data_IF_194066309705
#
_entry.id   IF_194066309705
#
_cell.length_a   1.000
_cell.length_b   1.000
_cell.length_c   1.000
_cell.angle_alpha   90.00
_cell.angle_beta   90.00
_cell.angle_gamma   90.00
#
_symmetry.space_group_name_H-M   'P 1'
#
loop_
_entity.id
_entity.type
_entity.pdbx_description
1 polymer ?
#
# COMPACT_ATOMS: atom_id res chain seq x y z
N UNK A 1 -28.66 -16.37 -13.03
CA UNK A 1 -27.34 -17.04 -13.14
C UNK A 1 -26.04 -15.63 -11.94
N UNK A 2 -26.25 -16.26 -11.15
CA UNK A 2 -25.97 -14.92 -9.98
C UNK A 2 -24.26 -15.09 -9.84
N UNK A 3 -23.33 -14.83 -10.96
CA UNK A 3 -22.23 -14.59 -11.13
C UNK A 3 -21.64 -13.63 -9.85
N UNK A 4 -20.91 -14.56 -8.88
CA UNK A 4 -20.52 -14.29 -7.37
C UNK A 4 -20.04 -12.59 -7.52
N UNK A 5 -19.45 -11.71 -7.23
CA UNK A 5 -19.08 -10.49 -6.84
C UNK A 5 -17.25 -10.76 -6.64
N UNK A 6 -16.73 -12.18 -6.07
CA UNK A 6 -15.89 -12.78 -5.96
C UNK A 6 -15.07 -13.25 -7.77
N UNK A 7 -16.31 -13.75 -8.89
CA UNK A 7 -15.63 -13.38 -9.50
C UNK A 7 -15.33 -12.40 -10.82
N UNK A 8 -16.22 -11.11 -9.90
CA UNK A 8 -15.69 -10.15 -10.80
C UNK A 8 -14.05 -9.71 -9.97
N UNK A 9 -13.48 -9.91 -8.87
CA UNK A 9 -12.54 -9.46 -8.40
C UNK A 9 -11.49 -10.37 -8.95
N UNK A 10 -12.02 -11.53 -9.19
CA UNK A 10 -10.65 -12.47 -9.86
C UNK A 10 -10.45 -12.26 -11.25
N UNK A 11 -11.86 -11.96 -12.00
CA UNK A 11 -11.40 -10.90 -13.45
C UNK A 11 -11.01 -9.50 -13.44
N UNK A 12 -11.01 -8.95 -12.59
CA UNK A 12 -10.38 -7.41 -12.87
C UNK A 12 -9.28 -7.77 -12.30
N UNK A 13 -8.82 -8.20 -11.48
CA UNK A 13 -7.34 -8.80 -11.03
C UNK A 13 -6.64 -9.37 -12.36
N UNK A 14 -7.14 -10.81 -12.95
CA UNK A 14 -6.41 -10.98 -14.38
C UNK A 14 -6.29 -10.16 -15.30
N UNK A 15 -7.33 -9.11 -15.49
CA UNK A 15 -7.43 -8.25 -16.59
C UNK A 15 -6.32 -6.63 -15.97
N UNK A 16 -5.96 -6.54 -14.95
CA UNK A 16 -4.58 -6.24 -13.80
C UNK A 16 -3.58 -6.81 -14.32
N UNK A 17 -3.70 -7.87 -13.90
CA UNK A 17 -1.98 -8.77 -14.82
C UNK A 17 -1.88 -8.61 -16.40
N UNK A 18 -2.82 -8.47 -17.11
CA UNK A 18 -2.47 -8.62 -18.21
C UNK A 18 -2.25 -7.58 -19.30
N UNK A 19 -1.27 -6.53 -18.20
CA UNK A 19 -1.08 -5.10 -18.98
C UNK A 19 0.42 -4.67 -18.12
N UNK A 20 1.01 -5.45 -17.61
CA UNK A 20 1.80 -5.30 -16.63
C UNK A 20 3.35 -6.34 -17.30
N UNK A 21 3.85 -5.74 -18.74
CA UNK A 21 5.13 -6.50 -18.96
C UNK A 21 6.32 -6.31 -17.68
N UNK A 22 6.57 -7.38 -17.55
CA UNK A 22 7.78 -8.02 -17.15
C UNK A 22 8.35 -6.93 -15.45
N UNK A 23 7.81 -7.94 -14.46
CA UNK A 23 8.26 -6.91 -13.73
C UNK A 23 7.58 -7.62 -12.01
N UNK A 24 7.55 -8.25 -11.61
CA UNK A 24 7.09 -8.75 -10.42
C UNK A 24 5.49 -8.07 -9.83
N UNK A 25 4.77 -9.17 -9.92
CA UNK A 25 3.73 -8.53 -9.67
C UNK A 25 3.24 -8.81 -7.92
N UNK A 26 2.47 -7.66 -7.20
CA UNK A 26 2.47 -7.97 -5.79
C UNK A 26 1.63 -9.09 -5.34
N UNK A 27 1.83 -9.74 -4.22
CA UNK A 27 1.18 -10.93 -3.62
C UNK A 27 0.41 -10.71 -3.51
N UNK A 28 -0.80 -10.96 -4.18
CA UNK A 28 -2.26 -10.78 -4.11
C UNK A 28 -3.19 -11.63 -2.14
N UNK A 29 -2.06 -11.88 -2.03
CA UNK A 29 -2.48 -13.29 -0.68
C UNK A 29 -2.02 -12.10 0.28
N UNK A 30 -0.91 -10.97 0.31
CA UNK A 30 -1.15 -10.21 1.38
C UNK A 30 -1.96 -9.38 1.35
N UNK A 31 -1.87 -8.84 0.06
CA UNK A 31 -3.37 -7.97 -0.17
C UNK A 31 -4.65 -8.17 0.75
N UNK A 32 -5.02 -9.76 0.80
CA UNK A 32 -6.54 -10.21 1.17
C UNK A 32 -6.09 -9.83 2.93
N UNK A 33 -4.85 -9.71 3.80
CA UNK A 33 -5.39 -9.76 5.15
C UNK A 33 -5.77 -8.03 5.61
N UNK A 34 -5.46 -7.28 4.50
CA UNK A 34 -5.81 -5.66 4.47
C UNK A 34 -7.47 -5.31 5.23
N UNK A 35 -8.61 -7.04 4.36
CA UNK A 35 -9.60 -6.43 4.59
C UNK A 35 -9.96 -6.92 6.46
N UNK A 36 -8.95 -7.58 7.09
CA UNK A 36 -9.08 -7.71 8.80
C UNK A 36 -8.79 -6.66 9.27
N UNK A 37 -8.14 -4.95 9.04
CA UNK A 37 -7.85 -4.17 9.62
C UNK A 37 -9.11 -3.12 9.85
N UNK A 38 -10.15 -3.82 9.19
CA UNK A 38 -11.80 -2.49 9.52
C UNK A 38 -12.37 -3.05 10.58
N UNK A 39 -12.07 -2.38 11.87
CA UNK A 39 -12.97 -2.15 12.75
C UNK A 39 -14.32 -1.97 12.71
N UNK A 40 -15.23 -2.90 12.80
CA UNK A 40 -16.68 -2.39 12.61
C UNK A 40 -17.74 -2.35 11.16
N UNK A 41 -18.59 -3.57 11.38
CA UNK A 41 -20.09 -3.25 10.85
C UNK A 41 -20.12 -2.82 9.42
N UNK A 42 -19.35 -2.16 8.73
CA UNK A 42 -19.45 -1.23 7.24
C UNK A 42 -18.87 -2.22 6.26
N UNK A 43 -18.06 -3.27 6.35
CA UNK A 43 -17.11 -4.34 5.63
C UNK A 43 -18.45 -4.63 4.22
N UNK A 44 -19.95 -5.11 4.47
CA UNK A 44 -20.75 -5.35 3.60
C UNK A 44 -21.41 -4.20 2.64
N UNK A 45 -20.96 -3.20 2.93
CA UNK A 45 -21.64 -2.34 2.17
C UNK A 45 -21.13 -2.41 0.62
N UNK A 46 -21.96 -1.95 -0.40
CA UNK A 46 -21.65 -2.20 -1.63
C UNK A 46 -20.70 -1.18 -1.95
N UNK A 47 -20.73 0.29 -1.62
CA UNK A 47 -20.12 1.14 -1.49
C UNK A 47 -18.54 0.76 -0.76
N UNK A 48 -18.26 0.34 0.13
CA UNK A 48 -16.80 -0.47 0.66
C UNK A 48 -16.46 -1.16 0.03
N UNK A 49 -17.40 -2.45 -0.97
CA UNK A 49 -16.90 -3.42 -1.83
C UNK A 49 -16.11 -2.86 -2.51
N UNK A 50 -16.38 -2.39 -3.40
CA UNK A 50 -16.08 -1.14 -4.95
C UNK A 50 -15.09 -0.20 -4.59
N UNK A 51 -14.90 0.09 -3.44
CA UNK A 51 -13.40 1.36 -2.73
C UNK A 51 -12.58 0.23 -2.27
N UNK A 52 -12.51 -1.11 -1.70
CA UNK A 52 -11.55 -1.55 -1.76
C UNK A 52 -10.89 -2.02 -2.84
N UNK A 53 -11.60 -2.71 -3.69
CA UNK A 53 -11.49 -2.53 -5.25
C UNK A 53 -10.61 -1.87 -5.84
N UNK A 54 -11.11 -0.23 -5.53
CA UNK A 54 -10.23 0.51 -6.26
C UNK A 54 -9.00 1.12 -5.30
N UNK A 55 -9.21 0.78 -4.43
CA UNK A 55 -7.51 1.00 -3.53
C UNK A 55 -6.98 -0.55 -3.23
N UNK A 56 -7.12 -1.23 -3.94
CA UNK A 56 -6.05 -2.48 -4.42
C UNK A 56 -5.58 -2.34 -5.28
N UNK A 57 -6.58 -1.55 -6.54
CA UNK A 57 -5.84 -1.34 -7.74
C UNK A 57 -4.77 -0.06 -7.76
N UNK A 58 -5.10 1.12 -7.03
CA UNK A 58 -3.91 1.67 -7.00
C UNK A 58 -2.79 1.24 -6.22
N UNK A 59 -2.93 0.43 -4.88
CA UNK A 59 -2.13 -0.44 -4.36
C UNK A 59 -0.99 -1.33 -5.53
N UNK A 60 -1.66 -2.17 -6.06
CA UNK A 60 -0.98 -2.29 -7.50
C UNK A 60 -0.01 -1.62 -7.83
N UNK A 61 -0.66 -0.99 -8.44
CA UNK A 61 0.03 0.13 -9.05
C UNK A 61 1.00 1.17 -8.55
N UNK A 62 0.90 1.12 -7.35
CA UNK A 62 2.04 2.33 -7.11
C UNK A 62 3.40 0.88 -6.67
N UNK A 63 2.83 -0.06 -5.90
CA UNK A 63 3.58 -1.59 -5.75
C UNK A 63 4.28 -1.79 -7.13
N UNK A 64 3.72 -1.98 -8.21
CA UNK A 64 4.72 -1.83 -9.51
C UNK A 64 5.94 -1.32 -9.39
N UNK A 65 5.62 0.08 -9.50
CA UNK A 65 6.47 0.79 -9.73
C UNK A 65 7.61 1.08 -8.62
N UNK A 66 7.54 1.05 -7.28
CA UNK A 66 8.55 0.66 -6.01
C UNK A 66 8.95 -0.81 -6.82
N UNK A 67 8.19 -1.64 -6.64
CA UNK A 67 9.26 -2.42 -7.30
C UNK A 67 10.15 -2.84 -8.22
N UNK A 68 9.73 -2.34 -9.35
CA UNK A 68 10.47 -1.85 -10.63
C UNK A 68 11.99 -0.99 -9.91
N UNK A 69 11.59 -0.08 -9.64
CA UNK A 69 12.30 0.98 -9.25
C UNK A 69 13.55 0.21 -8.10
N UNK A 70 13.18 -0.86 -7.58
CA UNK A 70 13.90 -1.19 -6.24
C UNK A 70 14.82 -2.25 -7.10
N UNK A 71 14.27 -3.02 -7.49
CA UNK A 71 14.93 -4.54 -8.39
C UNK A 71 15.90 -3.60 -9.42
N UNK A 72 15.44 -2.60 -10.33
CA UNK A 72 17.06 -1.55 -10.83
C UNK A 72 17.85 -1.41 -10.20
N UNK A 73 17.74 -0.73 -9.12
CA UNK A 73 18.58 -0.50 -7.91
C UNK A 73 19.10 -1.56 -7.33
N UNK A 74 18.44 -2.49 -7.47
CA UNK A 74 19.52 -3.41 -6.84
C UNK A 74 20.42 -4.22 -7.75
N UNK A 75 20.02 -4.55 -8.97
CA UNK A 75 20.60 -4.76 -10.26
C UNK A 75 22.08 -3.68 -10.45
N UNK A 76 22.02 -2.49 -10.16
CA UNK A 76 23.06 -1.56 -10.56
C UNK A 76 24.01 -1.44 -9.48
N UNK A 77 23.49 -1.56 -8.26
CA UNK A 77 24.05 -2.11 -6.99
C UNK A 77 25.49 -3.26 -6.87
N UNK A 78 24.41 -4.60 -7.41
CA UNK A 78 25.01 -6.09 -7.66
C UNK A 78 25.88 -5.94 -8.41
N UNK A 79 25.67 -5.31 -9.83
CA UNK A 79 26.58 -5.46 -10.90
C UNK A 79 27.76 -4.53 -10.85
N UNK A 80 27.31 -3.19 -10.12
CA UNK A 80 29.30 -3.03 -9.52
C UNK A 80 29.74 -3.44 -8.49
N UNK A 81 29.34 -4.04 -7.25
CA UNK A 81 30.25 -4.60 -6.51
C UNK A 81 30.42 -6.17 -6.88
N UNK A 82 29.78 -6.53 -7.86
CA UNK A 82 29.89 -8.21 -8.54
C UNK A 82 31.26 -8.34 -9.33
N UNK A 83 31.06 -7.17 -10.53
CA UNK A 83 32.09 -7.01 -11.21
C UNK A 83 32.74 -5.92 -11.65
N UNK A 84 32.76 -4.94 -10.24
CA UNK A 84 33.52 -3.82 -10.46
C UNK A 84 33.33 -2.65 -11.85
N UNK A 85 31.86 -3.05 -12.32
CA UNK A 85 31.69 -2.03 -13.60
C UNK A 85 30.89 -0.86 -13.30
N UNK A 86 31.12 1.03 -13.00
CA UNK A 86 30.57 1.05 -13.24
C UNK A 86 29.40 2.27 -14.25
N UNK A 87 30.13 1.52 -15.48
CA UNK A 87 29.63 2.34 -16.85
C UNK A 87 29.89 1.18 -18.00
N UNK A 88 28.43 0.57 -18.55
CA UNK A 88 28.67 0.04 -19.97
C UNK A 88 28.50 0.70 -20.62
N UNK A 89 29.75 0.84 -21.98
CA UNK A 89 29.94 1.44 -23.30
C UNK A 89 29.46 2.79 -22.76
N UNK A 90 30.67 3.52 -22.42
CA UNK A 90 30.46 4.86 -21.83
C UNK A 90 28.70 5.54 -21.06
N UNK A 91 28.06 5.02 -20.92
CA UNK A 91 26.81 4.99 -20.22
C UNK A 91 26.44 4.62 -19.19
N UNK A 92 25.97 5.68 -18.37
CA UNK A 92 25.18 5.00 -16.72
C UNK A 92 24.74 3.72 -16.69
N UNK A 93 25.25 2.77 -16.24
CA UNK A 93 24.16 1.75 -15.86
C UNK A 93 22.46 1.83 -15.65
N UNK A 94 21.99 3.04 -14.76
CA UNK A 94 20.40 3.54 -14.66
C UNK A 94 20.37 3.69 -16.09
N UNK A 95 20.70 4.22 -17.49
CA UNK A 95 20.69 3.91 -18.59
C UNK A 95 20.20 2.88 -19.43
N UNK A 96 20.88 1.55 -19.09
CA UNK A 96 21.35 0.36 -19.49
C UNK A 96 19.92 -0.80 -18.73
N UNK A 97 19.96 -0.30 -17.49
CA UNK A 97 18.76 -1.07 -16.91
C UNK A 97 18.05 0.12 -16.60
N UNK A 98 16.92 -0.88 -16.71
CA UNK A 98 15.17 -0.14 -16.61
C UNK A 98 14.45 -1.21 -15.93
N UNK A 99 13.29 -0.93 -15.96
CA UNK A 99 11.70 -1.55 -15.31
C UNK A 99 11.71 -2.62 -16.50
N UNK A 100 11.82 -2.74 -17.84
CA UNK A 100 11.79 -3.76 -18.56
C UNK A 100 12.87 -4.99 -19.03
N UNK A 101 13.77 -4.66 -17.76
CA UNK A 101 15.06 -5.57 -18.38
C UNK A 101 16.19 -6.01 -17.32
N UNK A 102 15.76 -5.45 -15.94
CA UNK A 102 16.32 -5.47 -14.86
C UNK A 102 16.30 -7.02 -14.31
N UNK A 103 14.96 -8.09 -14.45
CA UNK A 103 14.40 -9.34 -14.51
C UNK A 103 14.80 -10.13 -15.54
N UNK A 104 15.41 -10.02 -16.91
CA UNK A 104 15.92 -10.60 -17.67
C UNK A 104 17.74 -10.99 -17.63
N UNK A 105 18.22 -11.88 -17.39
CA UNK A 105 19.30 -12.38 -17.14
C UNK A 105 20.27 -12.63 -18.69
N UNK A 106 19.55 -12.50 -19.29
CA UNK A 106 20.00 -12.62 -20.77
C UNK A 106 20.94 -11.57 -21.48
N UNK A 107 19.84 -10.67 -20.90
CA UNK A 107 20.18 -8.81 -21.13
C UNK A 107 21.00 -8.10 -20.71
N UNK A 108 21.16 -8.39 -19.08
CA UNK A 108 22.34 -8.50 -18.35
C UNK A 108 23.51 -9.11 -18.55
N UNK A 109 23.39 -10.59 -18.68
CA UNK A 109 24.66 -11.58 -18.95
C UNK A 109 25.40 -10.54 -20.41
N UNK A 110 24.58 -10.19 -21.34
CA UNK A 110 24.83 -9.49 -22.24
C UNK A 110 25.57 -8.58 -22.60
N UNK A 111 25.07 -7.96 -21.65
CA UNK A 111 25.58 -6.53 -20.96
C UNK A 111 26.95 -6.03 -20.87
N UNK A 112 26.98 -7.16 -19.66
CA UNK A 112 28.22 -7.29 -18.71
C UNK A 112 29.29 -7.75 -19.42
N UNK A 113 29.02 -9.11 -20.62
CA UNK A 113 29.90 -9.23 -21.39
C UNK A 113 30.62 -8.63 -22.14
N UNK A 114 29.30 -7.84 -23.10
CA UNK A 114 29.72 -6.60 -24.13
C UNK A 114 31.12 -5.52 -23.58
N UNK A 115 31.12 -5.23 -21.89
CA UNK A 115 32.14 -4.68 -21.17
C UNK A 115 33.61 -5.34 -21.08
N UNK A 116 32.93 -6.49 -21.04
CA UNK A 116 33.84 -7.59 -20.64
C UNK A 116 34.92 -8.02 -21.64
N UNK A 117 34.39 -8.02 -22.86
CA UNK A 117 34.87 -8.03 -24.27
C UNK A 117 35.66 -6.50 -24.43
N UNK A 118 34.94 -5.23 -24.53
CA UNK A 118 35.82 -3.82 -24.56
C UNK A 118 36.98 -3.75 -23.46
N UNK A 119 36.92 -4.20 -21.81
CA UNK A 119 37.85 -4.08 -21.24
C UNK A 119 39.14 -4.53 -21.46
N UNK A 120 38.35 -5.67 -20.99
CA UNK A 120 39.85 -6.97 -21.00
C UNK A 120 40.06 -7.81 -22.05
N UNK A 121 39.77 -7.78 -23.20
CA UNK A 121 40.50 -8.25 -24.52
C UNK A 121 41.09 -7.25 -24.99
N UNK A 122 40.75 -6.00 -25.15
CA UNK A 122 41.30 -4.90 -26.09
C UNK A 122 42.34 -3.71 -25.68
N UNK A 123 42.18 -4.02 -24.28
CA UNK A 123 43.54 -2.97 -24.02
C UNK A 123 44.44 -3.95 -23.10
N UNK A 124 45.88 -3.29 -23.39
CA UNK A 124 47.02 -4.03 -22.45
C UNK A 124 46.89 -2.95 -21.27
N UNK A 125 45.93 -3.06 -20.37
CA UNK A 125 45.63 -2.36 -19.42
C UNK A 125 46.38 -3.34 -18.24
N UNK A 126 47.20 -2.62 -17.30
CA UNK A 126 47.63 -3.42 -16.10
C UNK A 126 46.42 -3.40 -15.46
N UNK A 127 45.47 -2.62 -15.00
CA UNK A 127 44.66 -2.55 -13.99
C UNK A 127 43.11 -3.56 -14.26
N UNK A 128 43.99 -5.04 -13.14
CA UNK A 128 43.40 -6.15 -12.67
C UNK A 128 41.64 -5.36 -12.32
N UNK A 129 41.00 -5.20 -13.35
CA UNK A 129 39.54 -4.89 -13.05
C UNK A 129 38.52 -6.36 -12.55
N UNK A 130 38.29 -6.22 -11.43
CA UNK A 130 37.48 -7.52 -11.07
C UNK A 130 36.69 -8.26 -12.36
N UNK A 131 36.21 -7.17 -12.97
CA UNK A 131 35.59 -8.13 -14.64
C UNK A 131 36.46 -9.01 -15.24
N UNK A 132 37.81 -8.83 -15.66
CA UNK A 132 38.52 -9.81 -15.86
C UNK A 132 39.25 -10.55 -15.05
N UNK A 133 39.12 -10.71 -13.66
CA UNK A 133 39.16 -12.26 -12.97
C UNK A 133 38.20 -13.14 -13.42
N UNK A 134 37.20 -12.62 -13.88
CA UNK A 134 36.06 -13.25 -14.55
C UNK A 134 36.43 -14.47 -15.80
N UNK A 135 37.24 -13.77 -16.16
CA UNK A 135 37.87 -14.09 -17.56
C UNK A 135 38.93 -15.45 -17.35
N UNK A 136 39.67 -14.98 -16.41
CA UNK A 136 40.37 -16.39 -15.73
C UNK A 136 40.14 -17.30 -14.85
N UNK A 137 38.80 -17.19 -14.76
CA UNK A 137 38.49 -18.19 -13.42
C UNK A 137 38.00 -19.96 -14.33
N UNK A 138 39.37 -20.77 -14.26
CA UNK A 138 38.71 -21.86 -14.67
C UNK A 138 37.41 -22.68 -14.11
N UNK A 139 36.72 -23.56 -14.95
CA UNK A 139 35.12 -23.82 -14.77
C UNK A 139 34.62 -24.42 -12.98
N UNK A 140 33.92 -23.88 -12.52
CA UNK A 140 33.34 -24.73 -11.36
C UNK A 140 33.13 -26.31 -11.30
N UNK A 141 33.43 -26.71 -12.57
CA UNK A 141 33.46 -28.17 -12.95
C UNK A 141 35.35 -28.53 -12.94
N UNK A 142 35.98 -29.61 -12.25
CA UNK A 142 37.43 -30.14 -13.01
C UNK A 142 37.49 -30.78 -13.95
N UNK A 143 38.25 -30.09 -15.44
CA UNK A 143 38.05 -30.69 -16.66
C UNK A 143 37.73 -29.87 -17.47
N UNK A 144 36.43 -28.96 -17.51
CA UNK A 144 36.05 -27.56 -18.54
C UNK A 144 36.50 -26.59 -18.26
N UNK A 145 36.34 -26.33 -19.75
CA UNK A 145 37.15 -24.41 -19.66
C UNK A 145 35.66 -24.38 -19.51
N UNK A 146 35.44 -23.32 -18.90
CA UNK A 146 34.10 -22.42 -18.78
C UNK A 146 34.39 -21.34 -19.70
N UNK A 147 33.52 -20.45 -20.53
CA UNK A 147 33.40 -19.66 -21.17
C UNK A 147 33.33 -18.55 -19.86
N UNK A 148 33.91 -17.43 -20.15
CA UNK A 148 33.88 -15.93 -19.85
C UNK A 148 32.13 -15.57 -19.03
N UNK A 149 31.87 -15.95 -20.45
CA UNK A 149 29.91 -15.77 -20.58
C UNK A 149 29.34 -16.59 -19.43
N UNK A 150 29.65 -17.80 -19.64
CA UNK A 150 29.17 -18.68 -18.59
C UNK A 150 29.46 -18.58 -16.82
N UNK A 151 30.42 -17.62 -16.50
CA UNK A 151 30.56 -17.46 -15.26
C UNK A 151 29.96 -16.34 -14.84
N UNK A 152 29.70 -15.60 -15.46
CA UNK A 152 29.44 -13.87 -15.63
C UNK A 152 27.68 -14.25 -15.75
N UNK A 153 27.28 -15.38 -16.73
CA UNK A 153 25.87 -15.83 -16.83
C UNK A 153 25.63 -16.15 -15.39
N UNK A 154 26.17 -16.95 -14.64
CA UNK A 154 25.57 -17.57 -13.47
C UNK A 154 25.57 -17.03 -12.20
N UNK A 155 26.32 -15.72 -12.12
CA UNK A 155 26.67 -14.67 -10.80
C UNK A 155 25.60 -13.76 -11.40
N UNK A 156 25.31 -13.15 -12.74
CA UNK A 156 23.78 -12.85 -13.26
C UNK A 156 22.73 -13.36 -12.44
N UNK A 157 22.72 -14.38 -12.80
CA UNK A 157 21.38 -15.39 -12.62
C UNK A 157 21.33 -15.17 -11.14
N UNK A 158 22.25 -15.20 -9.84
CA UNK A 158 22.30 -14.70 -8.41
C UNK A 158 21.80 -13.13 -8.01
N UNK A 159 22.38 -12.56 -9.16
CA UNK A 159 21.69 -10.95 -9.00
C UNK A 159 20.53 -11.10 -9.34
N UNK A 160 19.86 -11.09 -10.49
CA UNK A 160 18.10 -10.97 -10.89
C UNK A 160 17.71 -11.82 -9.99
N UNK A 161 18.37 -13.30 -9.15
CA UNK A 161 17.31 -13.48 -7.53
C UNK A 161 17.07 -12.68 -6.97
N UNK A 162 18.44 -11.99 -6.61
CA UNK A 162 18.17 -10.47 -4.93
C UNK A 162 17.50 -9.51 -5.65
N UNK A 163 17.52 -8.94 -7.16
CA UNK A 163 17.03 -8.05 -7.69
C UNK A 163 15.61 -8.00 -7.55
N UNK A 164 15.46 -9.68 -7.94
CA UNK A 164 13.70 -10.08 -7.79
C UNK A 164 13.49 -10.14 -6.21
N UNK A 165 13.95 -10.25 -5.50
CA UNK A 165 13.34 -10.73 -3.95
C UNK A 165 13.36 -8.64 -3.52
N UNK A 166 14.26 -8.16 -3.96
CA UNK A 166 13.96 -6.55 -3.41
C UNK A 166 12.89 -6.36 -4.23
N UNK A 167 12.73 -6.27 -5.14
CA UNK A 167 11.67 -5.77 -6.27
C UNK A 167 10.03 -6.43 -5.76
N UNK A 168 10.02 -7.49 -5.35
CA UNK A 168 9.07 -8.04 -4.64
C UNK A 168 8.50 -7.88 -3.60
N UNK A 169 9.60 -7.47 -2.42
CA UNK A 169 9.37 -6.51 -1.42
C UNK A 169 9.10 -5.40 -0.90
N UNK A 170 9.58 -4.50 -2.06
CA UNK A 170 9.06 -3.22 -2.23
C UNK A 170 7.72 -2.95 -2.85
N UNK A 171 7.30 -3.45 -3.80
CA UNK A 171 6.01 -3.84 -4.38
C UNK A 171 5.24 -4.21 -3.28
N UNK A 172 5.39 -5.33 -2.53
CA UNK A 172 3.91 -5.75 -1.62
C UNK A 172 4.06 -4.17 -0.32
N UNK A 173 4.82 -4.19 -0.44
CA UNK A 173 5.24 -2.99 1.03
C UNK A 173 4.18 -1.56 0.96
N UNK A 174 4.86 -1.60 -0.39
CA UNK A 174 4.22 -0.02 -1.13
C UNK A 174 2.78 -0.90 -1.29
N UNK A 175 2.41 -1.90 -2.07
CA UNK A 175 0.69 -2.16 -2.00
C UNK A 175 -0.21 -2.01 -0.83
N UNK A 176 0.59 -2.69 -0.03
CA UNK A 176 0.05 -3.04 1.30
C UNK A 176 -0.19 -1.18 2.12
N UNK A 177 0.93 -0.38 2.10
CA UNK A 177 1.13 0.78 2.84
C UNK A 177 0.02 1.71 2.06
N UNK A 178 0.02 1.43 0.87
CA UNK A 178 -1.20 2.93 -0.17
C UNK A 178 -2.55 1.72 -0.17
N UNK A 179 -2.38 1.23 -0.15
CA UNK A 179 -4.19 0.56 0.02
C UNK A 179 -4.97 0.50 1.22
N UNK A 180 -3.47 0.80 2.21
CA UNK A 180 -4.24 1.23 3.71
C UNK A 180 -4.44 2.30 4.01
N UNK A 181 -3.35 2.91 3.98
CA UNK A 181 -3.40 4.58 3.51
C UNK A 181 -4.50 5.17 2.49
N UNK A 182 -5.30 4.54 1.78
CA UNK A 182 -6.22 5.00 1.22
C UNK A 182 -7.56 4.67 2.39
N UNK A 183 -7.68 3.32 2.67
CA UNK A 183 -8.90 3.34 3.34
C UNK A 183 -8.91 3.87 4.63
N UNK A 184 -7.65 4.19 5.28
CA UNK A 184 -7.59 4.97 6.44
C UNK A 184 -8.22 6.58 6.18
N UNK A 185 -7.48 7.05 5.28
CA UNK A 185 -8.05 8.46 4.84
C UNK A 185 -9.41 8.89 4.72
N UNK A 186 -10.15 7.85 3.78
CA UNK A 186 -11.82 7.43 3.77
C UNK A 186 -12.69 7.08 5.03
N UNK A 187 -12.20 6.10 5.62
CA UNK A 187 -12.38 6.25 6.97
C UNK A 187 -12.53 7.42 7.67
N UNK A 188 -11.50 7.99 8.14
CA UNK A 188 -11.17 9.24 8.78
C UNK A 188 -12.18 10.75 8.43
N UNK A 189 -12.33 10.70 7.04
CA UNK A 189 -13.20 11.61 6.11
C UNK A 189 -15.13 11.28 7.16
N UNK A 190 -15.67 9.84 6.88
CA UNK A 190 -16.66 9.33 7.04
C UNK A 190 -16.92 9.54 8.93
N UNK A 191 -15.95 9.74 9.92
CA UNK A 191 -15.38 9.25 11.14
C UNK A 191 -15.94 10.95 11.15
N UNK A 192 -15.09 11.79 10.31
CA UNK A 192 -14.95 13.28 10.62
C UNK A 192 -16.17 13.73 10.09
N UNK A 193 -17.30 13.72 9.57
CA UNK A 193 -18.99 13.94 9.20
C UNK A 193 -19.68 13.56 9.96
N UNK A 194 -19.48 11.92 10.49
CA UNK A 194 -20.35 11.40 11.48
C UNK A 194 -20.23 12.19 12.60
N UNK A 195 -19.03 12.85 13.01
CA UNK A 195 -18.81 13.71 14.43
C UNK A 195 -19.30 14.96 14.50
N UNK A 196 -19.65 15.75 13.33
CA UNK A 196 -20.04 17.25 13.30
C UNK A 196 -21.61 16.46 13.35
N UNK A 197 -22.77 15.48 12.70
CA UNK A 197 -23.57 15.18 12.53
C UNK A 197 -24.23 14.66 13.80
N UNK A 198 -23.45 14.25 14.92
CA UNK A 198 -23.85 13.74 16.10
C UNK A 198 -23.56 15.03 17.27
N UNK A 199 -22.95 15.83 16.87
CA UNK A 199 -22.77 17.17 17.53
C UNK A 199 -24.17 17.67 17.54
N UNK A 200 -24.48 17.58 16.11
CA UNK A 200 -25.27 18.77 16.01
C UNK A 200 -27.19 17.99 16.44
N UNK A 201 -27.13 16.66 16.35
CA UNK A 201 -28.10 15.80 17.51
C UNK A 201 -28.61 15.76 19.13
N UNK A 202 -26.92 15.98 19.42
CA UNK A 202 -26.82 16.10 20.90
C UNK A 202 -27.51 17.53 21.06
N UNK A 203 -27.17 18.61 20.62
CA UNK A 203 -27.75 19.97 20.49
C UNK A 203 -28.54 19.91 20.62
N UNK A 204 -29.73 19.59 19.53
CA UNK A 204 -30.90 19.38 19.28
C UNK A 204 -31.96 18.80 20.58
N UNK A 205 -31.33 17.39 21.01
CA UNK A 205 -32.22 16.69 21.81
C UNK A 205 -31.27 18.02 23.51
N UNK A 206 -30.44 18.05 23.64
CA UNK A 206 -30.61 19.28 24.71
C UNK A 206 -31.27 20.64 24.91
N UNK A 207 -31.59 20.93 23.35
CA UNK A 207 -32.33 22.17 23.41
C UNK A 207 -33.69 21.49 23.93
N UNK A 208 -34.37 20.69 23.23
CA UNK A 208 -35.40 20.05 23.51
C UNK A 208 -35.75 19.94 25.38
N UNK A 209 -34.71 19.32 25.84
CA UNK A 209 -34.91 18.94 27.12
C UNK A 209 -34.72 20.18 28.31
N UNK A 210 -33.95 20.95 27.76
CA UNK A 210 -34.19 22.67 28.23
C UNK A 210 -35.85 22.99 28.45
N UNK A 211 -36.56 23.05 27.62
CA UNK A 211 -37.70 23.81 26.86
C UNK A 211 -38.72 22.91 28.29
N UNK A 212 -38.15 21.67 27.99
CA UNK A 212 -39.33 20.78 28.70
C UNK A 212 -38.63 20.87 30.41
N UNK A 213 -37.90 21.17 30.67
CA UNK A 213 -37.16 21.76 32.10
C UNK A 213 -38.43 23.13 32.19
N UNK A 214 -38.17 23.50 31.79
CA UNK A 214 -38.74 25.10 31.85
C UNK A 214 -39.96 24.95 32.20
N UNK A 215 -40.75 24.19 31.20
CA UNK A 215 -42.58 24.22 31.41
C UNK A 215 -42.71 23.20 32.66
N UNK A 216 -41.54 22.65 32.80
CA UNK A 216 -42.13 21.72 34.22
C UNK A 216 -41.58 22.41 35.41
N UNK A 217 -41.07 23.24 35.31
CA UNK A 217 -40.69 24.19 36.43
C UNK A 217 -41.96 25.71 37.00
N UNK A 218 -42.19 25.76 35.74
CA UNK A 218 -43.44 27.16 35.60
C UNK A 218 -44.42 26.43 36.02
N UNK A 219 -45.09 24.99 35.53
CA UNK A 219 -45.78 24.34 35.56
C UNK A 219 -45.83 24.47 37.28
N UNK A 220 -44.87 23.51 37.83
CA UNK A 220 -45.26 23.67 39.38
C UNK A 220 -44.94 24.49 40.04
N UNK A 221 -44.31 26.24 39.87
CA UNK A 221 -44.78 27.42 40.44
C UNK A 221 -46.34 26.99 40.27
N UNK A 222 -47.22 27.64 39.24
CA UNK A 222 -48.52 27.51 39.02
C UNK A 222 -49.19 26.43 39.56
N UNK A 223 -49.07 25.31 39.97
CA UNK A 223 -50.07 24.25 41.12
C UNK A 223 -49.32 24.91 42.26
N UNK A 224 -48.46 25.26 42.76
CA UNK A 224 -47.90 25.56 44.09
C UNK A 224 -48.69 26.77 43.98
N UNK A 225 -48.84 28.01 43.09
CA UNK A 225 -49.92 28.75 43.76
C UNK A 225 -51.16 28.69 43.75
N UNK A 226 -52.13 27.76 42.69
CA UNK A 226 -53.20 27.19 42.80
C UNK A 226 -53.60 26.36 44.37
N UNK A 227 -52.80 25.46 44.79
CA UNK A 227 -52.74 25.13 45.69
C UNK A 227 -52.81 26.08 46.87
N UNK A 228 -51.73 26.87 46.93
CA UNK A 228 -51.55 27.97 48.51
C UNK A 228 -53.10 29.10 47.87
N UNK A 229 -53.78 29.32 46.79
CA UNK A 229 -54.85 30.00 46.76
C UNK A 229 -56.20 29.45 47.57
N UNK A 230 -55.91 28.14 47.00
CA UNK A 230 -56.90 26.95 47.43
C UNK A 230 -57.26 26.72 49.02
N UNK A 231 -56.14 26.37 50.04
CA UNK A 231 -55.73 26.70 51.21
C UNK A 231 -56.27 28.08 51.87
N UNK A 232 -55.89 29.24 51.42
CA UNK A 232 -56.33 30.29 51.71
C UNK A 232 -57.86 30.48 52.21
N UNK A 233 -58.49 29.81 50.75
CA UNK A 233 -60.42 30.18 50.80
C UNK A 233 -60.95 29.26 51.77
N UNK A 234 -60.31 27.86 52.22
CA UNK A 234 -60.61 26.99 53.13
C UNK A 234 -60.90 27.78 54.62
N UNK A 235 -59.86 28.41 54.88
CA UNK A 235 -59.46 29.25 55.94
C UNK A 235 -60.64 30.44 56.06
N UNK A 236 -60.70 30.94 55.24
CA UNK A 236 -61.98 32.09 55.30
C UNK A 236 -62.57 31.62 55.27
N UNK A 237 -63.85 30.46 54.89
CA UNK A 237 -65.23 29.78 54.65
C UNK A 237 -65.23 29.53 56.21
N UNK A 238 -63.93 29.01 56.85
CA UNK A 238 -64.03 28.23 58.57
C UNK A 238 -64.51 29.76 59.56
N UNK A 239 -63.68 30.84 59.27
CA UNK A 239 -63.82 32.14 60.16
C UNK A 239 -65.60 32.70 59.87
N UNK A 240 -65.65 32.40 59.36
CA UNK A 240 -67.45 32.73 58.62
C UNK A 240 -68.74 32.32 59.05
N UNK A 241 -68.23 31.18 59.62
CA UNK A 241 -69.32 29.69 60.40
C UNK A 241 -69.57 29.97 61.36
N UNK A 242 -68.63 30.57 62.66
CA UNK A 242 -68.32 30.96 63.54
C UNK A 242 -69.38 32.30 63.81
#
# INVERSE_FOLDING_TARGET
MRKSVADKVEKCCLKCGGILGVGVAPSLGLLGGIGGLVINKWTNTPFYKTFLVFAEKQGIAAGTKAGDAAGVAKVIELVKSEFGINSIADKALGTVFHAKNYADPTVITQSVYSEFEATCLTSASEDSSLLCFFGGRESLVPGQSASARDVIGATVKGIVKEAGNAATQAANTTAKETTSGLIDAELSKITSAGANLYTGIVYSVTAILIIVLVMVIIYLILRYRRKKKMKKKLQYIKLLKE
#
